data_IF_264118390385
#
_entry.id   IF_264118390385
#
_cell.length_a   1.000
_cell.length_b   1.000
_cell.length_c   1.000
_cell.angle_alpha   90.00
_cell.angle_beta   90.00
_cell.angle_gamma   90.00
#
_symmetry.space_group_name_H-M   'P 1'
#
loop_
_entity.id
_entity.type
_entity.pdbx_description
1 polymer ?
#
# COMPACT_ATOMS: atom_id res chain seq x y z
N UNK A 1 -6.08 -11.88 5.86
CA UNK A 1 -5.25 -10.82 5.36
C UNK A 1 -6.19 -9.48 4.75
N UNK A 2 -7.33 -10.00 3.90
CA UNK A 2 -7.93 -9.01 3.14
C UNK A 2 -8.30 -7.95 4.15
N UNK A 3 -9.23 -8.69 4.97
CA UNK A 3 -9.77 -7.60 5.75
C UNK A 3 -9.30 -7.12 6.91
N UNK A 4 -8.01 -7.15 6.66
CA UNK A 4 -6.92 -6.08 7.63
C UNK A 4 -6.80 -5.39 6.58
N UNK A 5 -6.61 -5.71 5.63
CA UNK A 5 -5.86 -4.54 4.68
C UNK A 5 -7.10 -3.31 4.38
N UNK A 6 -8.42 -4.09 4.15
CA UNK A 6 -9.35 -2.95 4.14
C UNK A 6 -9.98 -2.29 5.05
N UNK A 7 -9.72 -2.63 6.41
CA UNK A 7 -9.94 -1.94 7.58
C UNK A 7 -8.43 -0.72 7.57
N UNK A 8 -7.59 -1.05 7.38
CA UNK A 8 -6.18 0.24 7.00
C UNK A 8 -6.69 0.97 6.07
N UNK A 9 -7.03 0.76 5.01
CA UNK A 9 -7.43 1.51 3.55
C UNK A 9 -8.61 2.53 4.37
N UNK A 10 -10.01 1.93 5.28
CA UNK A 10 -10.38 2.68 5.74
C UNK A 10 -10.13 4.10 7.06
N UNK A 11 -9.26 3.67 7.22
CA UNK A 11 -8.03 4.41 8.26
C UNK A 11 -7.34 5.68 7.54
N UNK A 12 -6.93 4.80 6.23
CA UNK A 12 -5.77 6.39 5.31
C UNK A 12 -7.02 7.07 5.26
N UNK A 13 -7.54 6.35 4.18
CA UNK A 13 -9.33 7.17 4.06
C UNK A 13 -9.54 8.51 4.55
N UNK A 14 -9.70 8.14 6.07
CA UNK A 14 -10.68 8.94 6.72
C UNK A 14 -9.34 10.02 7.22
N UNK A 15 -8.20 9.70 7.39
CA UNK A 15 -7.49 10.39 7.36
C UNK A 15 -6.65 11.44 5.89
N UNK A 16 -6.80 10.81 4.82
CA UNK A 16 -6.63 11.75 3.53
C UNK A 16 -7.97 12.64 3.71
N UNK A 17 -9.22 12.30 3.94
CA UNK A 17 -10.07 13.78 3.82
C UNK A 17 -9.96 14.12 4.74
N UNK A 18 -9.34 14.11 6.10
CA UNK A 18 -9.14 15.08 7.20
C UNK A 18 -7.88 15.99 6.60
N UNK A 19 -7.14 15.29 5.91
CA UNK A 19 -5.62 16.53 5.97
C UNK A 19 -5.91 17.32 4.50
N UNK A 20 -6.79 16.65 3.35
CA UNK A 20 -7.55 17.71 2.61
C UNK A 20 -8.22 18.65 2.83
N UNK A 21 -9.03 18.25 3.75
CA UNK A 21 -9.71 19.39 4.10
C UNK A 21 -8.87 20.62 5.26
N UNK A 22 -7.95 20.21 6.52
CA UNK A 22 -7.46 20.75 6.64
C UNK A 22 -6.26 21.49 5.56
N UNK A 23 -6.14 21.50 4.96
CA UNK A 23 -5.24 22.13 3.59
C UNK A 23 -5.91 23.16 3.11
N UNK A 24 -7.44 22.52 2.86
CA UNK A 24 -8.61 23.75 1.77
C UNK A 24 -8.93 24.48 2.89
N UNK A 25 -8.64 24.45 3.99
CA UNK A 25 -9.17 25.51 5.32
C UNK A 25 -7.85 26.55 5.46
N UNK A 26 -6.45 26.35 5.67
CA UNK A 26 -5.61 27.12 5.80
C UNK A 26 -5.14 27.48 4.68
N UNK A 27 -5.32 27.28 3.60
CA UNK A 27 -4.73 27.45 2.28
C UNK A 27 -3.23 26.99 2.11
N UNK A 28 -2.82 26.61 2.82
CA UNK A 28 -1.42 25.99 3.10
C UNK A 28 -1.47 24.45 2.19
N UNK A 29 -0.84 24.26 1.21
CA UNK A 29 -1.02 23.32 0.44
C UNK A 29 0.59 22.54 0.06
N UNK A 30 1.57 22.74 0.83
CA UNK A 30 2.95 22.30 1.42
C UNK A 30 2.82 20.77 1.50
N UNK A 31 1.45 20.16 2.25
CA UNK A 31 1.29 18.85 2.31
C UNK A 31 0.65 18.40 1.25
N UNK A 32 0.66 18.86 -0.08
CA UNK A 32 -0.17 18.23 -0.98
C UNK A 32 0.53 16.81 -1.41
N UNK A 33 1.90 16.35 -1.96
CA UNK A 33 2.29 15.54 -1.89
C UNK A 33 2.11 14.12 -0.84
N UNK A 34 2.00 14.56 0.32
CA UNK A 34 1.51 13.87 1.64
C UNK A 34 -0.23 13.07 1.52
N UNK A 35 -1.07 14.03 1.19
CA UNK A 35 -2.16 13.72 0.87
C UNK A 35 -2.54 13.06 -0.33
N UNK A 36 -2.00 13.01 -1.71
CA UNK A 36 -1.61 12.29 -2.55
C UNK A 36 -1.52 10.88 -2.36
N UNK A 37 -0.44 10.98 -1.44
CA UNK A 37 0.24 9.66 -1.67
C UNK A 37 -0.64 8.87 -0.13
N UNK A 38 -0.98 9.31 0.51
CA UNK A 38 -2.09 8.64 1.77
C UNK A 38 -3.39 8.01 1.00
N UNK A 39 -4.08 9.03 -0.19
CA UNK A 39 -4.82 8.50 -0.82
C UNK A 39 -4.77 7.63 -1.75
N UNK A 40 -3.50 7.35 -2.77
CA UNK A 40 -3.20 6.98 -3.59
C UNK A 40 -2.60 5.04 -2.74
N UNK A 41 -1.31 5.09 -2.26
CA UNK A 41 -0.73 4.58 -1.61
C UNK A 41 -1.46 3.74 0.11
N UNK A 42 -1.90 4.58 0.64
CA UNK A 42 -2.21 4.31 1.78
C UNK A 42 -3.95 3.31 1.45
N UNK A 43 -4.99 4.50 1.04
CA UNK A 43 -6.44 4.01 0.72
C UNK A 43 -6.52 3.34 -0.45
N UNK A 44 -6.33 3.57 -2.02
CA UNK A 44 -6.20 3.06 -2.87
C UNK A 44 -5.86 1.60 -2.78
N UNK A 45 -4.96 1.68 -3.25
CA UNK A 45 -3.95 0.38 -3.16
C UNK A 45 -3.98 -0.62 -1.74
N UNK A 46 -4.30 0.19 -0.97
CA UNK A 46 -4.19 -0.98 0.39
C UNK A 46 -6.18 -1.79 -0.05
N UNK A 47 -6.80 -1.03 -0.58
CA UNK A 47 -8.30 -1.12 -0.63
C UNK A 47 -7.69 -2.50 -2.19
N UNK A 48 -7.83 -2.07 -3.27
CA UNK A 48 -7.38 -2.95 -3.68
C UNK A 48 -6.82 -4.62 -3.47
N UNK A 49 -5.30 -4.10 -2.86
CA UNK A 49 -4.96 -5.55 -1.96
C UNK A 49 -6.05 -6.44 -1.50
N UNK A 50 -6.57 -5.51 -0.82
CA UNK A 50 -7.85 -6.24 0.45
C UNK A 50 -8.53 -6.98 -0.23
N UNK A 51 -9.11 -6.43 -1.77
CA UNK A 51 -10.05 -7.06 -2.67
C UNK A 51 -9.53 -8.26 -3.04
N UNK A 52 -8.40 -8.30 -3.72
CA UNK A 52 -7.51 -9.26 -4.87
C UNK A 52 -6.85 -10.47 -3.63
N UNK A 53 -6.60 -10.13 -2.52
CA UNK A 53 -6.74 -11.36 -1.15
C UNK A 53 -7.95 -12.11 -0.66
N UNK A 54 -9.28 -11.08 -0.85
CA UNK A 54 -10.35 -11.83 -0.57
C UNK A 54 -10.90 -12.66 -1.60
N UNK A 55 -10.98 -12.31 -2.91
CA UNK A 55 -10.88 -13.55 -3.85
C UNK A 55 -10.09 -14.35 -4.43
N UNK A 56 -8.86 -13.94 -4.03
CA UNK A 56 -7.76 -14.98 -3.84
C UNK A 56 -6.89 -15.54 -2.69
N UNK A 57 -8.11 -16.64 -1.43
CA UNK A 57 -7.33 -16.34 -0.77
C UNK A 57 -5.93 -17.67 -0.61
N UNK A 58 -5.68 -18.22 -1.47
CA UNK A 58 -4.39 -19.05 -1.48
C UNK A 58 -3.41 -18.35 -1.63
N UNK A 59 -3.98 -16.89 -2.55
CA UNK A 59 -2.39 -15.93 -2.97
C UNK A 59 -2.21 -15.14 -1.24
N UNK A 60 -2.96 -15.13 -0.75
CA UNK A 60 -3.01 -14.24 0.88
C UNK A 60 -2.60 -15.37 1.69
N UNK A 61 -1.59 -16.96 1.52
CA UNK A 61 -0.81 -17.88 2.28
C UNK A 61 -0.14 -17.46 1.90
N UNK A 62 0.79 -17.03 1.11
CA UNK A 62 2.20 -17.03 0.59
C UNK A 62 2.91 -16.31 1.50
N UNK A 63 4.21 -16.80 1.95
CA UNK A 63 5.25 -16.02 2.54
C UNK A 63 5.28 -14.85 2.18
N UNK A 64 5.39 -14.74 0.21
CA UNK A 64 5.45 -13.45 -0.26
C UNK A 64 4.57 -12.19 0.61
N UNK A 65 3.49 -12.94 0.52
CA UNK A 65 1.93 -12.21 0.63
C UNK A 65 2.26 -11.77 1.90
N UNK A 66 2.99 -12.26 3.36
CA UNK A 66 2.87 -11.53 4.19
C UNK A 66 4.39 -10.66 4.67
N UNK A 67 5.26 -10.98 3.53
CA UNK A 67 6.56 -10.22 3.23
C UNK A 67 5.99 -8.63 2.99
N UNK A 68 5.39 -8.72 1.87
CA UNK A 68 4.53 -7.42 1.37
C UNK A 68 3.44 -6.79 2.35
N UNK A 69 2.74 -7.74 3.22
CA UNK A 69 2.18 -6.69 3.93
C UNK A 69 3.26 -6.46 4.97
N UNK A 70 3.86 -6.70 5.55
CA UNK A 70 4.58 -6.05 6.26
C UNK A 70 5.76 -4.75 6.00
N UNK A 71 6.31 -4.99 4.51
CA UNK A 71 6.80 -4.22 3.90
C UNK A 71 6.05 -2.58 3.30
N UNK A 72 4.54 -3.13 3.27
CA UNK A 72 3.84 -1.77 2.91
C UNK A 72 3.09 -1.16 4.08
N UNK A 73 2.92 -2.38 5.03
CA UNK A 73 2.48 -1.08 6.15
C UNK A 73 3.25 -0.05 6.92
N UNK A 74 4.26 -1.04 6.86
CA UNK A 74 5.51 -0.15 7.85
C UNK A 74 6.36 0.83 6.70
N UNK A 75 6.31 0.54 5.73
CA UNK A 75 7.30 1.28 4.26
C UNK A 75 6.32 3.07 4.43
N UNK A 76 4.97 2.77 4.50
CA UNK A 76 3.70 3.73 4.08
C UNK A 76 4.49 4.97 5.54
N UNK A 77 4.08 4.52 6.78
CA UNK A 77 4.17 5.53 7.78
C UNK A 77 5.62 6.03 8.04
N UNK A 78 6.86 5.29 7.34
CA UNK A 78 8.06 5.42 7.70
C UNK A 78 8.04 6.75 6.27
N UNK A 79 7.57 6.47 5.51
CA UNK A 79 7.80 7.11 4.10
C UNK A 79 6.60 8.62 4.40
N UNK A 80 5.55 8.71 5.04
CA UNK A 80 4.79 9.48 5.31
C UNK A 80 5.65 10.61 6.52
N UNK A 81 6.35 9.75 7.48
CA UNK A 81 6.91 11.08 8.04
C UNK A 81 8.28 11.65 7.70
N UNK A 82 8.87 10.95 6.92
CA UNK A 82 10.03 11.40 6.23
C UNK A 82 9.88 12.91 4.97
N UNK A 83 8.42 12.55 4.66
CA UNK A 83 8.10 13.62 3.65
C UNK A 83 7.36 14.42 4.36
N UNK A 84 6.90 13.98 5.50
CA UNK A 84 6.37 15.25 6.56
C UNK A 84 7.80 16.66 6.81
N UNK A 85 8.67 15.37 7.36
CA UNK A 85 9.72 16.11 7.98
C UNK A 85 10.69 17.21 6.92
N UNK A 86 10.66 16.80 5.48
CA UNK A 86 11.47 17.04 4.97
C UNK A 86 10.58 18.39 4.34
N UNK A 87 8.91 18.51 4.08
CA UNK A 87 8.38 19.43 4.20
C UNK A 87 8.51 21.09 5.27
N UNK A 88 8.91 20.26 6.49
CA UNK A 88 9.43 21.44 7.55
C UNK A 88 10.68 21.38 7.69
N UNK A 89 11.71 21.49 7.11
CA UNK A 89 13.21 21.82 6.84
C UNK A 89 14.06 20.81 7.09
N UNK A 90 13.46 19.61 7.95
CA UNK A 90 14.48 18.69 8.74
C UNK A 90 15.26 17.58 8.20
N UNK A 91 16.64 17.92 7.84
CA UNK A 91 17.51 17.29 7.19
C UNK A 91 17.44 15.78 7.22
N UNK A 92 17.00 15.32 8.59
CA UNK A 92 16.61 13.78 8.55
C UNK A 92 15.64 13.08 7.94
N UNK A 93 14.53 14.45 7.02
CA UNK A 93 13.04 13.42 6.55
C UNK A 93 13.71 13.08 5.79
N UNK A 94 14.72 13.66 4.19
CA UNK A 94 15.04 13.26 2.94
C UNK A 94 15.42 11.52 3.02
N UNK A 95 16.86 11.13 4.29
CA UNK A 95 16.61 9.82 4.54
C UNK A 95 16.09 8.80 4.40
N UNK A 96 15.12 9.28 5.99
CA UNK A 96 14.12 8.46 5.88
C UNK A 96 12.68 8.23 5.44
N UNK A 97 12.42 9.11 4.24
CA UNK A 97 11.55 9.39 2.86
C UNK A 97 12.16 8.28 2.34
N UNK A 98 13.58 8.28 1.44
CA UNK A 98 14.16 7.11 1.06
C UNK A 98 14.30 5.68 1.71
N UNK A 99 14.44 5.73 2.80
CA UNK A 99 14.43 4.62 3.20
C UNK A 99 12.89 3.82 3.24
N UNK A 100 11.88 4.60 3.82
CA UNK A 100 10.49 4.01 3.49
C UNK A 100 10.05 3.96 2.09
N UNK A 101 10.16 4.80 1.04
CA UNK A 101 9.38 4.45 -0.03
C UNK A 101 10.60 3.24 -0.82
N UNK A 102 11.79 3.02 -0.43
CA UNK A 102 12.39 1.52 -0.92
C UNK A 102 11.23 0.19 -0.16
N UNK A 103 11.09 0.67 0.78
CA UNK A 103 10.45 -0.36 1.31
C UNK A 103 9.19 -0.72 0.73
N UNK A 104 8.37 0.06 0.30
CA UNK A 104 6.83 0.35 -0.15
C UNK A 104 7.26 -0.37 -1.97
N UNK A 105 7.81 0.37 -2.48
CA UNK A 105 8.59 -0.31 -3.76
C UNK A 105 8.92 -1.84 -3.83
N UNK A 106 9.46 -2.67 -3.06
CA UNK A 106 10.11 -3.92 -2.62
C UNK A 106 8.77 -4.69 -2.67
N UNK A 107 8.12 -4.27 -1.48
CA UNK A 107 6.44 -4.24 -1.12
C UNK A 107 5.54 -4.56 -2.49
N UNK A 108 5.69 -3.66 -3.16
CA UNK A 108 4.64 -3.61 -4.56
C UNK A 108 5.57 -4.61 -5.53
N UNK A 109 6.71 -4.87 -5.51
CA UNK A 109 6.89 -5.57 -6.50
C UNK A 109 6.88 -6.74 -6.31
N UNK A 110 7.11 -7.42 -5.22
CA UNK A 110 6.71 -8.90 -4.18
C UNK A 110 5.39 -9.27 -4.52
N UNK A 111 4.13 -8.07 -4.11
CA UNK A 111 2.76 -8.13 -4.59
C UNK A 111 2.44 -8.73 -6.06
N UNK A 112 2.78 -7.97 -6.68
CA UNK A 112 2.92 -7.53 -8.30
C UNK A 112 3.72 -9.26 -8.86
N UNK A 113 5.24 -9.80 -8.23
CA UNK A 113 4.81 -11.13 -8.51
C UNK A 113 4.19 -12.58 -7.84
N UNK A 114 4.00 -12.20 -6.49
CA UNK A 114 2.95 -12.95 -6.35
C UNK A 114 1.65 -13.45 -7.18
N UNK A 115 1.19 -12.06 -7.27
CA UNK A 115 -0.63 -12.35 -8.33
C UNK A 115 0.09 -12.93 -9.84
N UNK A 116 0.78 -12.48 -10.62
CA UNK A 116 1.23 -12.95 -11.66
C UNK A 116 1.53 -14.81 -11.69
N UNK A 117 2.43 -14.78 -10.57
CA UNK A 117 2.30 -16.58 -9.97
C UNK A 117 1.22 -17.28 -9.84
N UNK A 118 0.61 -16.93 -9.12
CA UNK A 118 -1.05 -16.94 -8.50
C UNK A 118 -1.85 -17.70 -9.53
N UNK A 119 -2.31 -16.31 -10.73
CA UNK A 119 -2.56 -15.82 -11.43
C UNK A 119 -2.62 -17.19 -12.77
N UNK A 120 -1.35 -17.25 -12.89
CA UNK A 120 -1.14 -18.46 -13.70
C UNK A 120 -1.21 -19.99 -13.33
N UNK A 121 -0.66 -19.95 -12.03
CA UNK A 121 -0.94 -21.13 -11.45
C UNK A 121 -2.70 -21.73 -11.24
N UNK A 122 -3.18 -20.51 -11.01
CA UNK A 122 -5.11 -20.77 -10.83
C UNK A 122 -5.78 -21.17 -12.28
N UNK A 123 -5.20 -20.88 -13.94
CA UNK A 123 -5.32 -20.98 -15.30
C UNK A 123 -5.12 -22.58 -15.51
N UNK A 124 -3.91 -22.86 -14.97
CA UNK A 124 -2.94 -24.33 -15.13
C UNK A 124 -4.45 -25.13 -14.30
N UNK A 125 -4.14 -25.18 -12.94
CA UNK A 125 -5.48 -26.14 -12.05
C UNK A 125 -6.95 -26.13 -12.90
N UNK A 126 -7.37 -25.27 -13.82
CA UNK A 126 -8.98 -25.20 -14.60
C UNK A 126 -9.08 -25.70 -15.50
N UNK A 127 -7.60 -25.64 -16.29
CA UNK A 127 -7.29 -26.19 -17.59
C UNK A 127 -6.85 -27.94 -17.26
N UNK A 128 -6.64 -28.10 -16.12
CA UNK A 128 -6.30 -29.75 -15.88
C UNK A 128 -7.99 -30.45 -15.83
N UNK A 129 -8.75 -29.30 -14.54
CA UNK A 129 -9.98 -29.91 -14.34
C UNK A 129 -10.94 -30.01 -15.62
N UNK A 130 -10.66 -29.39 -16.76
CA UNK A 130 -11.52 -29.60 -17.48
C UNK A 130 -11.37 -30.67 -19.13
N UNK A 131 -9.77 -31.24 -18.49
CA UNK A 131 -9.71 -32.39 -19.55
C UNK A 131 -9.96 -33.97 -18.65
N UNK A 132 -10.82 -33.98 -17.75
CA UNK A 132 -10.96 -35.00 -16.61
C UNK A 132 -12.39 -34.87 -17.03
#
# INVERSE_FOLDING_TARGET
>A
MGKTFLKIAAVYFSIGVLLGMTMGIIHDFRLTSVHAHVNLLGWVSSAIFGLIYSVYPFAAKTKLAKTHFWLHNIGLPVMMIGLVCETFGITAGLPVMIVGSLAVVVGTLLFTTNIFKMINASRIQKANDLNM
#
